data_IF_450160121950
#
_entry.id   IF_450160121950
#
_cell.length_a   1.000
_cell.length_b   1.000
_cell.length_c   1.000
_cell.angle_alpha   90.00
_cell.angle_beta   90.00
_cell.angle_gamma   90.00
#
_symmetry.space_group_name_H-M   'P 1'
#
loop_
_entity.id
_entity.type
_entity.pdbx_description
1 polymer ?
#
# COMPACT_ATOMS: atom_id res chain seq x y z
N UNK A 1 -31.60 0.51 -79.45
CA UNK A 1 -30.13 0.77 -80.28
C UNK A 1 -29.39 1.94 -80.47
N UNK A 2 -28.39 2.36 -79.35
CA UNK A 2 -27.11 1.96 -79.33
C UNK A 2 -26.44 2.19 -80.43
N UNK A 3 -25.21 2.84 -80.78
CA UNK A 3 -24.19 3.99 -79.49
C UNK A 3 -24.00 4.90 -80.09
N UNK A 4 -22.46 5.44 -80.77
CA UNK A 4 -22.06 6.04 -79.39
C UNK A 4 -21.05 7.43 -79.28
N UNK A 5 -20.11 7.54 -77.87
CA UNK A 5 -19.06 8.60 -77.74
C UNK A 5 -19.43 9.26 -77.01
N UNK A 6 -18.50 9.60 -75.71
CA UNK A 6 -17.38 9.32 -75.42
C UNK A 6 -16.82 9.94 -74.28
N UNK A 7 -16.68 10.01 -73.29
CA UNK A 7 -15.05 10.02 -72.06
C UNK A 7 -14.96 11.72 -71.70
N UNK A 8 -14.51 11.87 -70.02
CA UNK A 8 -14.15 13.03 -69.43
C UNK A 8 -15.38 13.50 -68.33
N UNK A 9 -15.06 13.78 -67.05
CA UNK A 9 -13.94 13.85 -66.34
C UNK A 9 -13.89 12.66 -64.76
N UNK A 10 -13.30 12.06 -64.55
CA UNK A 10 -13.63 11.74 -63.00
C UNK A 10 -13.32 12.88 -61.96
N UNK A 11 -13.83 13.41 -61.40
CA UNK A 11 -13.71 13.86 -59.95
C UNK A 11 -12.47 13.02 -58.69
N UNK A 12 -11.38 13.58 -58.89
CA UNK A 12 -11.10 12.91 -57.45
C UNK A 12 -11.66 13.12 -56.21
N UNK A 13 -12.52 12.39 -55.67
CA UNK A 13 -12.85 12.74 -54.16
C UNK A 13 -11.69 12.30 -53.29
N UNK A 14 -10.93 12.90 -52.77
CA UNK A 14 -10.43 12.10 -51.35
C UNK A 14 -11.07 11.36 -50.85
N UNK A 15 -10.51 10.58 -50.50
CA UNK A 15 -11.10 9.98 -48.75
C UNK A 15 -9.98 10.90 -47.64
N UNK A 16 -10.36 11.26 -46.96
CA UNK A 16 -10.19 12.41 -45.69
C UNK A 16 -9.58 10.61 -45.10
N UNK A 17 -8.03 11.78 -44.63
CA UNK A 17 -7.34 10.42 -43.74
C UNK A 17 -8.09 10.48 -42.50
N UNK A 18 -8.16 9.03 -42.41
CA UNK A 18 -8.78 8.52 -41.33
C UNK A 18 -7.36 8.01 -40.23
N UNK A 19 -7.46 8.61 -39.47
CA UNK A 19 -6.28 8.88 -38.56
C UNK A 19 -6.64 7.57 -37.81
N UNK A 20 -5.48 7.28 -38.17
CA UNK A 20 -5.34 5.64 -37.24
C UNK A 20 -5.22 5.51 -36.01
N UNK A 21 -6.56 5.29 -35.21
CA UNK A 21 -6.32 5.57 -33.49
C UNK A 21 -5.18 4.54 -33.70
N UNK A 22 -4.18 4.72 -32.93
CA UNK A 22 -3.09 3.76 -32.17
C UNK A 22 -3.81 2.80 -31.37
N UNK A 23 -4.36 2.01 -31.17
CA UNK A 23 -4.86 1.42 -29.70
C UNK A 23 -3.55 0.77 -29.15
N UNK A 24 -3.22 1.60 -28.22
CA UNK A 24 -2.16 1.17 -26.92
C UNK A 24 -1.84 -0.24 -26.55
N UNK A 25 -2.57 -1.01 -26.98
CA UNK A 25 -3.13 -2.28 -26.43
C UNK A 25 -2.73 -3.49 -27.06
N UNK A 26 -1.13 -3.21 -28.23
CA UNK A 26 -1.06 -4.42 -28.66
C UNK A 26 -0.10 -5.44 -27.74
N UNK A 27 -0.74 -6.18 -27.04
CA UNK A 27 -0.47 -7.36 -26.30
C UNK A 27 0.75 -8.29 -27.35
N UNK A 28 1.95 -7.72 -26.55
CA UNK A 28 3.39 -8.56 -27.30
C UNK A 28 3.07 -10.18 -26.60
N UNK A 29 3.35 -11.18 -26.93
CA UNK A 29 2.85 -12.24 -26.19
C UNK A 29 4.40 -12.21 -25.83
N UNK A 30 3.91 -12.65 -24.42
CA UNK A 30 4.84 -13.13 -23.55
C UNK A 30 5.75 -14.19 -23.95
N UNK A 31 7.15 -13.75 -24.59
CA UNK A 31 8.31 -14.95 -24.17
C UNK A 31 8.74 -15.02 -23.34
N UNK A 32 8.39 -16.86 -22.92
CA UNK A 32 8.40 -17.13 -21.25
C UNK A 32 10.22 -17.04 -21.15
N UNK A 33 10.51 -16.09 -20.35
CA UNK A 33 11.45 -16.32 -19.73
C UNK A 33 11.65 -17.56 -19.03
N UNK A 34 12.92 -18.71 -18.58
CA UNK A 34 12.71 -18.83 -17.60
C UNK A 34 12.88 -18.25 -16.34
N UNK A 35 11.82 -19.11 -15.00
CA UNK A 35 12.01 -18.26 -14.26
C UNK A 35 13.25 -18.13 -13.33
N UNK A 36 13.70 -16.93 -13.11
CA UNK A 36 15.15 -16.48 -12.74
C UNK A 36 15.39 -17.14 -11.33
N UNK A 37 14.00 -17.94 -10.57
CA UNK A 37 14.07 -17.80 -9.41
C UNK A 37 13.76 -19.38 -8.98
N UNK A 38 14.06 -20.23 -8.28
CA UNK A 38 13.70 -21.78 -7.75
C UNK A 38 12.63 -21.33 -6.72
N UNK A 39 11.38 -22.65 -6.83
CA UNK A 39 10.35 -23.02 -6.22
C UNK A 39 10.65 -22.66 -4.66
N UNK A 40 11.69 -23.35 -4.43
CA UNK A 40 12.08 -22.86 -2.71
C UNK A 40 12.40 -21.39 -2.03
N UNK A 41 13.23 -20.61 -3.03
CA UNK A 41 13.41 -19.31 -3.03
C UNK A 41 11.82 -18.72 -2.76
N UNK A 42 10.88 -18.75 -3.80
CA UNK A 42 9.99 -18.74 -3.54
C UNK A 42 8.52 -18.85 -2.24
N UNK A 43 9.02 -19.64 -2.14
CA UNK A 43 8.79 -20.44 -0.78
C UNK A 43 9.77 -19.90 0.71
N UNK A 44 11.12 -20.03 0.38
CA UNK A 44 11.51 -19.20 0.90
C UNK A 44 10.78 -17.50 1.79
N UNK A 45 10.67 -16.65 0.50
CA UNK A 45 10.41 -15.62 1.00
C UNK A 45 8.89 -15.42 1.36
N UNK A 46 7.82 -16.44 1.05
CA UNK A 46 6.74 -16.70 1.33
C UNK A 46 6.63 -16.93 2.86
N UNK A 47 7.51 -17.62 3.85
CA UNK A 47 7.89 -17.86 4.91
C UNK A 47 7.79 -16.89 5.39
N UNK A 48 9.24 -15.93 5.13
CA UNK A 48 9.53 -14.53 5.84
C UNK A 48 8.52 -13.77 5.60
N UNK A 49 7.64 -13.39 4.39
CA UNK A 49 6.33 -12.00 4.30
C UNK A 49 5.38 -12.80 5.50
N UNK A 50 5.26 -14.17 6.35
CA UNK A 50 4.71 -14.49 7.32
C UNK A 50 4.82 -14.55 8.42
N UNK A 51 6.39 -14.34 8.40
CA UNK A 51 6.89 -14.15 9.53
C UNK A 51 6.35 -12.56 10.40
N UNK A 52 6.60 -12.13 12.03
CA UNK A 52 6.02 -10.95 12.57
C UNK A 52 7.08 -9.63 12.40
N UNK A 53 8.30 -10.38 11.67
CA UNK A 53 9.28 -9.30 11.42
C UNK A 53 9.39 -9.27 9.60
N UNK A 54 9.16 -8.05 9.45
CA UNK A 54 9.03 -7.69 7.79
C UNK A 54 11.10 -7.50 7.65
N UNK A 55 11.82 -7.15 8.05
CA UNK A 55 13.32 -6.83 8.27
C UNK A 55 13.78 -8.12 7.53
N UNK A 56 13.46 -9.12 7.64
CA UNK A 56 14.35 -10.13 6.70
C UNK A 56 13.91 -10.70 5.54
N UNK A 57 12.42 -10.64 4.97
CA UNK A 57 11.85 -10.35 3.27
C UNK A 57 12.33 -9.01 3.07
N UNK A 58 12.72 -8.42 3.09
CA UNK A 58 12.99 -6.81 2.70
C UNK A 58 14.71 -6.88 2.47
N UNK A 59 15.25 -7.52 3.76
CA UNK A 59 16.86 -7.56 3.36
C UNK A 59 16.91 -8.93 2.57
N UNK A 60 16.38 -10.29 2.09
CA UNK A 60 16.33 -10.87 1.15
C UNK A 60 16.40 -10.20 -0.26
N UNK A 61 15.55 -9.37 -0.24
CA UNK A 61 15.04 -8.50 -1.82
C UNK A 61 16.09 -7.98 -2.13
N UNK A 62 16.09 -7.19 -1.41
CA UNK A 62 17.49 -5.66 -0.95
C UNK A 62 18.78 -6.75 -1.68
N UNK A 63 19.05 -7.56 -0.75
CA UNK A 63 20.23 -8.42 -1.57
C UNK A 63 20.04 -8.84 -2.92
N UNK A 64 18.97 -9.54 -3.12
CA UNK A 64 19.08 -9.82 -4.82
C UNK A 64 19.12 -9.08 -5.45
N UNK A 65 18.50 -7.62 -5.45
CA UNK A 65 18.40 -6.31 -6.06
C UNK A 65 19.85 -6.02 -6.22
N UNK A 66 20.87 -5.85 -5.22
CA UNK A 66 22.26 -5.82 -4.80
C UNK A 66 23.28 -5.93 -5.88
N UNK A 67 22.73 -7.81 -6.08
CA UNK A 67 23.75 -8.69 -6.93
C UNK A 67 23.24 -8.72 -8.19
N UNK A 68 22.22 -7.46 -8.89
CA UNK A 68 22.02 -7.00 -10.03
C UNK A 68 20.83 -7.91 -10.49
N UNK A 69 19.60 -8.58 -9.92
CA UNK A 69 19.04 -9.02 -10.68
C UNK A 69 17.71 -7.69 -10.69
N UNK A 70 17.46 -7.96 -12.64
CA UNK A 70 16.68 -6.90 -12.80
C UNK A 70 15.21 -6.46 -11.80
N UNK A 71 14.82 -5.73 -11.57
CA UNK A 71 13.55 -5.23 -11.21
C UNK A 71 12.45 -6.35 -11.85
N UNK A 72 12.34 -6.15 -13.05
CA UNK A 72 10.90 -7.65 -13.81
C UNK A 72 11.07 -8.61 -13.32
N UNK A 73 12.28 -8.91 -12.73
CA UNK A 73 12.35 -10.22 -12.24
C UNK A 73 12.18 -10.83 -11.31
N UNK A 74 12.56 -9.76 -10.15
CA UNK A 74 11.99 -9.33 -8.99
C UNK A 74 10.64 -9.46 -8.78
N UNK A 75 9.81 -8.88 -9.42
CA UNK A 75 8.39 -8.44 -10.05
C UNK A 75 8.23 -9.90 -10.27
N UNK A 76 8.02 -10.39 -11.26
CA UNK A 76 7.52 -11.31 -12.15
C UNK A 76 7.84 -12.64 -11.76
N UNK A 77 9.09 -13.03 -10.97
CA UNK A 77 9.27 -14.30 -10.91
C UNK A 77 9.62 -14.86 -9.45
N UNK A 78 9.35 -13.85 -8.54
CA UNK A 78 9.96 -14.10 -7.18
C UNK A 78 8.33 -13.42 -6.25
N UNK A 79 8.23 -12.02 -6.43
CA UNK A 79 6.94 -11.20 -5.82
C UNK A 79 5.64 -11.66 -6.17
N UNK A 80 5.34 -11.69 -7.39
CA UNK A 80 3.81 -12.53 -8.07
C UNK A 80 3.46 -13.19 -7.70
N UNK A 81 4.54 -14.46 -7.75
CA UNK A 81 4.56 -16.00 -7.07
C UNK A 81 4.25 -16.18 -5.40
N UNK A 82 5.04 -15.09 -4.84
CA UNK A 82 4.97 -15.36 -3.55
C UNK A 82 3.18 -15.36 -2.88
N UNK A 83 3.13 -13.95 -3.83
CA UNK A 83 1.74 -13.37 -3.56
C UNK A 83 0.61 -14.38 -3.79
N UNK A 84 0.89 -14.76 -4.97
CA UNK A 84 -0.05 -15.84 -5.40
C UNK A 84 -0.03 -17.21 -4.18
N UNK A 85 1.06 -17.61 -3.91
CA UNK A 85 0.91 -19.06 -2.78
C UNK A 85 0.18 -18.94 -1.69
N UNK A 86 0.42 -17.43 -1.04
CA UNK A 86 -0.18 -16.48 0.19
C UNK A 86 -1.83 -16.50 -0.16
N UNK A 87 -2.29 -16.07 -1.09
CA UNK A 87 -3.30 -16.35 -1.59
C UNK A 87 -4.25 -17.49 -1.51
N UNK A 88 -3.31 -18.42 -2.34
CA UNK A 88 -3.80 -19.94 -2.23
C UNK A 88 -3.45 -20.30 -0.80
N UNK A 89 -2.62 -20.30 -0.18
CA UNK A 89 -2.48 -20.95 1.37
C UNK A 89 -4.02 -19.98 2.31
N UNK A 90 -3.99 -18.81 1.67
CA UNK A 90 -5.13 -18.25 2.19
C UNK A 90 -6.86 -19.32 2.25
N UNK A 91 -7.46 -19.48 0.90
CA UNK A 91 -8.53 -20.29 0.00
C UNK A 91 -8.15 -21.49 1.09
N UNK A 92 -7.26 -22.19 1.14
CA UNK A 92 -7.28 -23.28 2.06
C UNK A 92 -6.94 -23.50 3.21
N UNK A 93 -7.49 -22.26 4.28
CA UNK A 93 -7.17 -22.07 5.54
C UNK A 93 -5.84 -22.46 5.85
N UNK A 94 -4.94 -22.41 5.46
CA UNK A 94 -3.47 -22.93 5.71
C UNK A 94 -2.76 -20.98 6.64
N UNK A 95 -3.34 -20.22 5.95
CA UNK A 95 -2.78 -18.35 7.01
C UNK A 95 -4.39 -18.00 7.03
N UNK A 96 -4.69 -16.75 7.91
CA UNK A 96 -5.90 -16.38 8.04
C UNK A 96 -5.45 -14.97 7.23
N UNK A 97 -6.95 -14.95 6.94
CA UNK A 97 -6.86 -13.49 6.19
C UNK A 97 -5.79 -12.71 6.99
N UNK A 98 -5.67 -12.41 8.22
CA UNK A 98 -5.05 -11.54 8.60
C UNK A 98 -3.60 -12.08 8.60
N UNK A 99 -2.88 -12.63 8.09
CA UNK A 99 -1.46 -12.60 7.99
C UNK A 99 -1.06 -13.05 6.24
N UNK A 100 -2.25 -13.29 5.80
CA UNK A 100 -2.26 -12.64 4.02
C UNK A 100 -2.12 -10.77 3.73
N UNK A 101 -3.36 -10.11 4.76
CA UNK A 101 -3.08 -8.82 4.60
C UNK A 101 -1.43 -8.24 4.56
N UNK A 102 -0.86 -8.93 6.25
CA UNK A 102 0.34 -8.20 5.96
C UNK A 102 0.84 -8.29 5.30
N UNK A 103 0.93 -9.68 4.63
CA UNK A 103 2.06 -10.46 3.53
C UNK A 103 1.79 -9.88 2.54
N UNK A 104 0.57 -9.07 2.13
CA UNK A 104 0.15 -8.08 0.63
C UNK A 104 0.61 -6.50 1.33
N UNK A 105 0.99 -6.54 2.45
CA UNK A 105 1.38 -5.10 2.79
C UNK A 105 2.76 -4.80 2.78
N UNK A 106 3.69 -6.04 3.14
CA UNK A 106 5.02 -6.06 2.98
C UNK A 106 6.02 -6.20 1.52
N UNK A 107 5.25 -6.91 0.72
CA UNK A 107 5.02 -7.20 -0.77
C UNK A 107 4.89 -5.03 -1.50
N UNK A 108 3.89 -4.95 -0.98
CA UNK A 108 4.10 -3.24 -1.38
C UNK A 108 5.04 -2.81 -0.85
N UNK A 109 5.35 -2.98 0.15
CA UNK A 109 6.55 -1.96 0.84
C UNK A 109 7.43 -2.52 -0.15
N UNK A 110 8.28 -3.53 -0.04
CA UNK A 110 9.28 -4.23 -1.07
C UNK A 110 9.54 -3.35 -2.51
N UNK A 111 8.00 -3.94 -3.48
CA UNK A 111 8.21 -2.76 -4.58
C UNK A 111 7.81 -1.41 -4.35
N UNK A 112 7.81 -0.61 -3.75
CA UNK A 112 8.05 0.94 -3.45
C UNK A 112 9.93 0.84 -3.25
N UNK A 113 10.56 -0.03 -2.60
CA UNK A 113 11.52 0.58 -2.57
C UNK A 113 12.76 0.24 -3.42
N UNK A 114 11.88 -0.93 -4.48
CA UNK A 114 12.70 -1.61 -5.28
C UNK A 114 12.52 -0.41 -6.44
N UNK A 115 11.34 -0.18 -6.83
CA UNK A 115 10.77 1.24 -7.66
C UNK A 115 11.55 2.50 -7.05
N UNK A 116 12.41 2.41 -5.77
CA UNK A 116 12.50 3.85 -5.70
C UNK A 116 14.43 3.55 -6.30
N UNK A 117 14.92 2.65 -6.11
CA UNK A 117 16.22 2.25 -6.71
C UNK A 117 16.82 2.33 -8.39
N UNK A 118 15.92 2.05 -8.55
CA UNK A 118 16.16 2.52 -10.20
C UNK A 118 15.68 3.32 -10.84
N UNK A 119 14.92 4.37 -10.39
CA UNK A 119 13.96 5.25 -11.63
C UNK A 119 14.78 6.77 -11.36
N UNK A 120 15.26 7.38 -12.37
CA UNK A 120 14.89 8.33 -12.28
C UNK A 120 14.21 9.42 -11.82
N UNK A 121 13.62 10.32 -10.78
CA UNK A 121 12.40 10.51 -9.84
C UNK A 121 11.36 11.08 -10.60
N UNK A 122 10.95 10.80 -12.44
CA UNK A 122 9.59 11.22 -12.82
C UNK A 122 8.18 10.64 -12.94
N UNK A 123 8.68 9.17 -12.92
CA UNK A 123 7.11 8.36 -13.16
C UNK A 123 6.78 7.33 -12.20
N UNK A 124 7.25 7.60 -10.67
CA UNK A 124 6.47 7.13 -9.46
C UNK A 124 5.43 7.86 -9.07
N UNK A 125 4.03 7.41 -8.99
CA UNK A 125 2.83 8.15 -7.97
C UNK A 125 3.43 7.71 -6.79
N UNK A 126 3.88 8.81 -5.70
CA UNK A 126 4.59 8.62 -4.42
C UNK A 126 3.38 8.03 -3.76
N UNK A 127 3.33 7.23 -2.47
CA UNK A 127 2.44 7.23 -2.30
C UNK A 127 1.62 8.45 -1.31
N UNK A 128 0.32 8.55 -0.93
CA UNK A 128 -0.29 9.69 -0.26
C UNK A 128 0.66 9.99 0.81
N UNK A 129 1.15 9.19 1.63
CA UNK A 129 1.55 9.21 2.81
C UNK A 129 2.16 7.92 3.46
N UNK A 130 2.73 7.87 4.65
CA UNK A 130 2.80 6.71 4.88
C UNK A 130 2.09 6.59 6.45
N UNK A 131 1.79 5.31 7.22
CA UNK A 131 0.64 5.35 8.20
C UNK A 131 1.25 4.36 9.17
N UNK A 132 1.26 4.47 10.39
CA UNK A 132 1.15 2.88 11.47
C UNK A 132 -0.31 3.00 11.58
N UNK A 133 -0.85 1.39 11.72
CA UNK A 133 -1.71 1.04 11.98
C UNK A 133 -1.75 0.02 13.28
N UNK A 134 -2.20 0.35 14.32
CA UNK A 134 -2.32 -0.26 15.70
C UNK A 134 -3.42 -0.79 16.66
N UNK A 135 -3.08 -1.67 17.31
CA UNK A 135 -4.34 -1.35 18.31
C UNK A 135 -4.39 -1.01 19.62
N UNK A 136 -5.33 -0.12 20.53
CA UNK A 136 -4.26 0.02 21.76
C UNK A 136 -3.90 -0.89 22.82
N UNK A 137 -2.97 -0.51 23.39
CA UNK A 137 -2.36 -1.23 24.72
C UNK A 137 -3.37 -2.27 25.19
N UNK A 138 -3.63 -3.45 25.50
CA UNK A 138 -4.50 -4.31 25.88
C UNK A 138 -5.75 -4.96 25.17
N UNK A 139 -5.54 -4.13 24.35
CA UNK A 139 -6.59 -5.11 23.26
C UNK A 139 -5.98 -5.76 21.87
N UNK A 140 -6.65 -6.83 21.40
CA UNK A 140 -6.47 -7.62 20.24
C UNK A 140 -7.04 -7.72 18.99
N UNK A 141 -8.07 -6.74 19.07
CA UNK A 141 -9.35 -7.33 18.12
C UNK A 141 -8.47 -6.70 16.17
N UNK A 142 -8.46 -7.23 15.65
CA UNK A 142 -7.82 -7.25 14.44
C UNK A 142 -8.51 -6.97 13.16
N UNK A 143 -9.93 -7.35 12.89
CA UNK A 143 -10.56 -7.86 12.27
C UNK A 143 -10.75 -6.40 11.08
N UNK A 144 -11.24 -4.97 12.20
CA UNK A 144 -11.50 -3.61 11.72
C UNK A 144 -9.81 -2.91 10.95
N UNK A 145 -8.76 -3.05 11.98
CA UNK A 145 -7.72 -2.65 11.49
C UNK A 145 -7.55 -3.20 10.63
N UNK A 146 -7.18 -4.40 9.75
CA UNK A 146 -7.18 -4.78 8.99
C UNK A 146 -7.89 -4.46 7.55
N UNK A 147 -9.29 -4.31 7.33
CA UNK A 147 -10.18 -4.20 6.57
C UNK A 147 -9.74 -2.77 6.25
N UNK A 148 -9.43 -1.36 7.37
CA UNK A 148 -8.93 -0.19 7.16
C UNK A 148 -8.22 -0.46 6.40
N UNK A 149 -6.54 -1.31 7.03
CA UNK A 149 -5.49 -1.19 5.71
C UNK A 149 -5.58 -1.70 4.38
N UNK A 150 -6.63 -2.57 4.21
CA UNK A 150 -6.78 -2.97 2.80
C UNK A 150 -7.88 -1.59 2.13
N UNK A 151 -7.90 -1.11 2.68
CA UNK A 151 -9.20 0.15 1.76
C UNK A 151 -7.89 1.27 1.27
N UNK A 152 -7.06 1.01 2.27
CA UNK A 152 -5.78 2.69 2.33
C UNK A 152 -4.93 2.37 1.36
N UNK A 153 -4.31 1.14 1.50
CA UNK A 153 -3.30 0.29 0.21
C UNK A 153 -3.92 0.38 -1.00
N UNK A 154 -5.61 0.12 -1.18
CA UNK A 154 -6.14 0.67 -2.80
C UNK A 154 -6.35 2.26 -2.78
N UNK A 155 -6.05 2.89 -1.80
CA UNK A 155 -5.96 4.37 -2.00
C UNK A 155 -4.76 4.90 -2.28
N UNK A 156 -3.41 3.70 -2.17
CA UNK A 156 -2.07 4.29 -2.57
C UNK A 156 -1.23 4.81 -0.99
N UNK A 157 -2.10 4.72 -0.11
CA UNK A 157 -0.80 5.11 1.18
C UNK A 157 -0.39 3.54 1.78
N UNK A 158 0.92 4.38 1.81
CA UNK A 158 2.18 3.02 2.95
C UNK A 158 1.42 2.96 3.94
N UNK A 159 1.39 1.47 4.49
CA UNK A 159 0.42 0.96 5.73
C UNK A 159 1.21 0.31 6.17
N UNK A 160 2.07 0.50 7.58
CA UNK A 160 2.77 -0.32 8.58
C UNK A 160 1.50 -1.13 9.49
N UNK A 161 1.52 -2.25 9.69
CA UNK A 161 0.81 -2.66 11.02
C UNK A 161 1.65 -2.72 12.47
N UNK A 162 1.22 -2.46 12.89
CA UNK A 162 1.47 -2.15 14.92
C UNK A 162 1.34 -3.55 15.14
N UNK A 163 1.36 -3.16 16.34
CA UNK A 163 0.15 -4.60 17.40
C UNK A 163 -0.83 -4.86 16.95
N UNK A 164 -1.13 -5.95 17.00
CA UNK A 164 -0.66 -7.02 17.73
C UNK A 164 0.37 -7.65 16.48
N UNK A 165 0.94 -7.63 15.35
CA UNK A 165 1.08 -7.86 14.41
C UNK A 165 3.24 -7.59 14.47
N UNK A 166 3.23 -6.42 14.45
CA UNK A 166 4.83 -5.90 15.28
C UNK A 166 4.61 -6.28 16.36
N UNK A 167 5.11 -7.09 17.57
CA UNK A 167 5.57 -7.01 18.87
C UNK A 167 6.36 -5.96 19.47
N UNK A 168 6.47 -4.54 18.47
CA UNK A 168 6.95 -3.39 18.84
C UNK A 168 5.86 -2.09 19.44
N UNK A 169 5.95 -1.59 19.95
CA UNK A 169 5.24 -0.06 20.50
C UNK A 169 5.56 1.25 19.26
N UNK A 170 4.16 1.57 19.15
CA UNK A 170 3.71 2.44 18.19
C UNK A 170 5.32 3.30 18.12
N UNK A 171 6.08 3.70 19.75
CA UNK A 171 6.90 4.97 19.99
C UNK A 171 8.18 4.03 19.41
N UNK A 172 8.08 3.04 19.55
CA UNK A 172 9.45 2.53 18.57
C UNK A 172 9.36 2.22 17.54
N UNK A 173 8.49 2.43 16.44
CA UNK A 173 7.98 2.35 14.72
C UNK A 173 8.24 3.75 14.54
N UNK A 174 7.81 4.71 15.41
CA UNK A 174 8.07 5.93 14.63
C UNK A 174 9.45 6.81 15.05
N UNK A 175 10.19 5.98 15.89
CA UNK A 175 11.25 6.58 16.10
C UNK A 175 12.34 5.95 15.24
N UNK A 176 12.22 4.63 14.59
CA UNK A 176 12.79 4.02 13.44
C UNK A 176 12.44 4.70 12.33
N UNK A 177 11.30 4.83 12.02
CA UNK A 177 10.88 5.46 10.62
C UNK A 177 9.63 6.68 11.06
N UNK A 178 9.89 7.19 9.20
CA UNK A 178 8.84 8.41 9.46
C UNK A 178 7.51 7.87 8.96
N UNK A 179 6.57 8.74 9.85
CA UNK A 179 4.93 8.51 9.50
C UNK A 179 4.42 9.40 9.20
N UNK A 180 3.48 9.81 8.43
CA UNK A 180 2.46 10.88 8.19
C UNK A 180 1.20 10.99 9.24
N UNK A 181 0.80 9.43 9.89
CA UNK A 181 0.11 9.28 10.54
C UNK A 181 -0.07 8.08 11.62
N UNK A 182 -0.16 7.98 12.76
CA UNK A 182 -0.48 6.64 13.34
C UNK A 182 -2.15 6.91 13.39
N UNK A 183 -2.74 5.40 13.66
CA UNK A 183 -4.33 4.99 13.55
C UNK A 183 -4.68 4.33 14.73
N UNK A 184 -4.73 4.01 15.82
CA UNK A 184 -5.24 3.86 16.90
C UNK A 184 -6.73 2.91 16.62
N UNK A 185 -6.64 1.73 16.50
CA UNK A 185 -7.84 0.90 17.17
C UNK A 185 -8.28 0.67 17.96
N UNK A 186 -9.01 1.33 18.84
CA UNK A 186 -9.36 1.04 20.26
C UNK A 186 -11.12 0.64 20.35
N UNK A 187 -11.76 -0.03 20.75
CA UNK A 187 -13.05 -0.23 21.30
C UNK A 187 -13.26 -0.51 23.03
N UNK A 188 -12.95 -0.04 23.85
CA UNK A 188 -12.84 -0.04 24.97
C UNK A 188 -12.76 1.30 25.66
N UNK A 189 -13.71 1.94 26.73
CA UNK A 189 -13.45 3.17 27.21
C UNK A 189 -12.23 3.21 27.94
N UNK A 190 -11.56 1.99 28.81
CA UNK A 190 -10.43 1.53 29.37
C UNK A 190 -9.01 2.10 28.87
N UNK A 191 -9.18 2.12 27.96
CA UNK A 191 -7.90 2.43 27.04
C UNK A 191 -7.57 4.04 27.08
N UNK A 192 -8.40 4.65 27.23
CA UNK A 192 -8.00 6.11 27.07
C UNK A 192 -6.66 6.80 27.98
N UNK A 193 -6.41 6.41 29.36
CA UNK A 193 -5.25 6.68 29.93
C UNK A 193 -3.63 6.29 29.07
N UNK A 194 -4.15 4.74 28.97
CA UNK A 194 -3.11 4.06 28.01
C UNK A 194 -2.70 4.98 26.52
N UNK A 195 -3.60 5.33 26.02
CA UNK A 195 -3.76 5.95 24.58
C UNK A 195 -3.11 7.22 24.73
N UNK A 196 -3.60 7.84 25.60
CA UNK A 196 -3.17 9.36 26.11
C UNK A 196 -1.82 9.16 26.27
N UNK A 197 -0.85 8.47 27.24
CA UNK A 197 0.42 8.21 26.71
C UNK A 197 1.03 7.55 25.55
N UNK A 198 0.50 6.22 25.08
CA UNK A 198 1.18 6.01 23.78
C UNK A 198 0.96 7.29 22.44
N UNK A 199 -0.26 8.37 22.60
CA UNK A 199 0.05 8.90 21.23
C UNK A 199 0.98 10.71 22.14
N UNK A 200 0.98 10.79 23.76
CA UNK A 200 2.50 11.57 23.85
C UNK A 200 3.47 10.99 23.27
N UNK A 201 3.75 9.43 23.32
CA UNK A 201 5.37 9.18 23.23
C UNK A 201 5.25 9.49 21.63
N UNK A 202 4.62 9.07 21.03
CA UNK A 202 4.24 8.61 19.56
C UNK A 202 5.02 10.25 18.99
N UNK A 203 4.20 11.38 19.55
CA UNK A 203 4.29 12.85 19.34
C UNK A 203 6.02 13.32 19.90
N UNK A 204 6.66 12.75 20.89
CA UNK A 204 7.88 12.78 21.01
C UNK A 204 8.99 12.18 20.46
N UNK A 205 8.86 10.99 20.32
CA UNK A 205 9.59 10.19 19.84
C UNK A 205 9.60 10.02 18.16
N UNK A 206 8.91 10.70 17.39
CA UNK A 206 8.49 10.81 15.95
C UNK A 206 9.43 12.03 15.11
N UNK A 207 10.21 11.60 14.39
CA UNK A 207 11.02 12.48 12.79
C UNK A 207 10.06 13.41 12.64
N UNK A 208 8.98 13.48 12.57
CA UNK A 208 7.99 14.31 11.78
C UNK A 208 6.90 14.76 12.99
N UNK A 209 7.45 16.06 13.24
CA UNK A 209 6.69 17.14 14.14
C UNK A 209 4.95 17.36 14.06
N UNK A 210 4.64 17.08 13.01
CA UNK A 210 3.42 17.33 11.99
C UNK A 210 2.58 16.00 12.00
N UNK A 211 2.91 14.79 12.40
CA UNK A 211 2.61 13.14 12.73
C UNK A 211 1.19 13.77 13.45
N UNK A 212 0.28 13.33 12.40
CA UNK A 212 -1.31 13.05 12.74
C UNK A 212 -1.74 11.47 13.56
N UNK A 213 -2.28 11.92 14.96
CA UNK A 213 -2.78 11.08 15.47
C UNK A 213 -4.75 10.61 15.24
N UNK A 214 -4.98 9.53 14.91
CA UNK A 214 -6.33 9.06 14.43
C UNK A 214 -7.05 8.07 15.42
N UNK A 215 -7.65 8.09 15.91
CA UNK A 215 -8.78 6.96 16.88
C UNK A 215 -9.41 6.30 15.97
N UNK A 216 -9.80 4.54 15.72
CA UNK A 216 -11.03 4.41 15.06
C UNK A 216 -11.55 3.41 15.88
N UNK A 217 -12.46 3.23 15.69
CA UNK A 217 -13.24 1.79 16.71
C UNK A 217 -14.43 2.50 17.29
N UNK A 218 -14.61 2.40 18.60
CA UNK A 218 -15.87 2.13 19.55
C UNK A 218 -15.91 3.13 20.32
N UNK A 219 -14.21 3.74 20.60
CA UNK A 219 -14.17 4.38 21.31
C UNK A 219 -14.83 5.83 21.16
N UNK A 220 -15.08 6.79 20.01
CA UNK A 220 -15.29 7.72 19.79
C UNK A 220 -16.76 7.83 19.50
N UNK A 221 -17.63 6.41 19.52
CA UNK A 221 -19.40 6.28 19.51
C UNK A 221 -19.28 6.28 21.15
N UNK A 222 -19.06 5.85 21.69
CA UNK A 222 -18.99 5.40 23.55
C UNK A 222 -18.53 6.62 24.43
N UNK A 223 -17.76 7.46 23.97
CA UNK A 223 -17.06 8.56 24.33
C UNK A 223 -16.81 9.91 23.54
N UNK A 224 -17.43 10.37 22.87
CA UNK A 224 -17.86 12.10 21.91
C UNK A 224 -16.44 12.73 22.18
N UNK A 225 -15.97 12.54 23.35
CA UNK A 225 -14.62 14.05 23.91
C UNK A 225 -13.80 13.13 24.44
N UNK A 226 -13.57 11.48 24.43
CA UNK A 226 -12.17 11.17 24.63
C UNK A 226 -10.94 11.06 23.82
N UNK A 227 -10.88 11.46 22.34
CA UNK A 227 -10.23 11.47 21.36
C UNK A 227 -9.54 13.05 21.67
N UNK A 228 -10.08 14.13 22.08
CA UNK A 228 -9.70 15.28 22.61
C UNK A 228 -8.88 15.04 23.84
N UNK A 229 -9.12 14.38 25.06
CA UNK A 229 -8.61 14.20 26.30
C UNK A 229 -7.22 13.50 26.02
N UNK A 230 -7.61 12.43 24.57
CA UNK A 230 -6.41 11.66 24.64
C UNK A 230 -5.29 12.38 23.89
N UNK A 231 -5.71 13.98 22.86
CA UNK A 231 -4.90 14.19 22.38
C UNK A 231 -4.61 13.77 20.75
N UNK A 232 -5.65 12.90 20.12
CA UNK A 232 -5.60 12.60 18.77
C UNK A 232 -6.41 13.93 18.22
N UNK A 233 -5.62 13.49 16.73
CA UNK A 233 -6.45 15.01 16.08
C UNK A 233 -7.67 14.75 15.50
N UNK A 234 -8.28 13.60 15.17
CA UNK A 234 -9.96 13.17 14.83
C UNK A 234 -10.17 11.59 15.46
N UNK A 235 -11.66 11.28 15.23
CA UNK A 235 -11.86 9.97 15.50
C UNK A 235 -12.69 9.56 14.46
N UNK A 236 -13.13 8.64 13.95
CA UNK A 236 -13.49 7.96 13.01
C UNK A 236 -14.16 6.53 13.39
N UNK A 237 -15.73 6.36 13.53
CA UNK A 237 -16.18 4.93 13.84
C UNK A 237 -15.83 3.98 12.95
N UNK A 238 -16.13 4.22 11.24
CA UNK A 238 -15.91 3.10 10.39
C UNK A 238 -15.34 2.64 9.54
N UNK A 239 -13.88 2.12 9.10
CA UNK A 239 -13.11 2.33 8.05
C UNK A 239 -12.59 3.28 7.11
N UNK A 240 -14.41 3.39 6.50
CA UNK A 240 -14.49 4.24 5.38
C UNK A 240 -14.36 5.27 6.25
N UNK A 241 -15.19 5.75 6.87
CA UNK A 241 -14.80 7.27 8.14
C UNK A 241 -13.56 7.47 7.63
N UNK A 242 -12.91 6.66 8.74
CA UNK A 242 -11.93 7.01 9.07
C UNK A 242 -10.35 7.27 7.66
N UNK A 243 -11.00 6.27 6.67
CA UNK A 243 -10.13 6.71 5.65
C UNK A 243 -10.58 8.21 4.67
N UNK A 244 -11.76 8.64 5.18
CA UNK A 244 -11.75 9.84 4.68
C UNK A 244 -11.31 10.86 5.33
N UNK A 245 -11.49 10.96 6.80
CA UNK A 245 -10.66 11.87 7.75
C UNK A 245 -9.17 11.77 7.06
N UNK A 246 -8.98 10.91 6.78
CA UNK A 246 -6.81 11.05 6.89
C UNK A 246 -6.64 11.69 5.24
N UNK A 247 -7.64 11.65 4.28
CA UNK A 247 -7.71 12.11 3.08
C UNK A 247 -7.89 13.97 3.24
N UNK A 248 -8.38 14.07 4.60
CA UNK A 248 -8.89 15.81 4.60
C UNK A 248 -7.48 16.22 5.62
N UNK A 249 -7.18 15.10 6.53
CA UNK A 249 -6.15 15.26 7.67
C UNK A 249 -4.87 15.66 6.77
N UNK A 250 -4.37 14.81 5.82
CA UNK A 250 -3.02 14.56 4.99
C UNK A 250 -3.21 15.11 3.82
N UNK A 251 -3.47 16.50 3.13
CA UNK A 251 -2.87 16.82 2.35
C UNK A 251 -2.18 15.82 0.99
N UNK A 252 -2.30 15.67 -0.28
CA UNK A 252 -1.68 14.78 -1.07
C UNK A 252 -0.60 15.71 -1.59
N UNK A 253 0.67 14.47 -1.38
CA UNK A 253 1.97 15.37 -1.61
C UNK A 253 2.00 15.61 -3.42
N UNK A 254 1.72 17.07 -3.98
CA UNK A 254 1.83 17.21 -4.61
C UNK A 254 0.76 18.68 -5.50
N UNK A 255 1.57 19.79 -4.46
CA UNK A 255 1.18 21.14 -4.58
C UNK A 255 2.83 21.56 -3.99
N UNK A 256 3.79 21.31 -4.16
CA UNK A 256 5.26 22.00 -4.02
C UNK A 256 6.38 22.06 -4.64
N UNK A 257 6.64 22.41 -5.80
CA UNK A 257 7.59 22.54 -6.63
C UNK A 257 7.22 23.74 -7.61
N UNK A 258 7.43 24.90 -7.35
CA UNK A 258 7.29 26.46 -7.92
C UNK A 258 7.91 27.43 -7.36
N UNK A 259 8.82 27.16 -6.34
CA UNK A 259 9.74 28.54 -6.05
C UNK A 259 10.73 28.19 -6.85
#
# INVERSE_FOLDING_TARGET
MGSPRTIHTQAGGSPRGGSASRDPLRRVPGQGHPPAFLPSEVQRLVALLLKPSDRPCEEMVAELAGAGVPFESLVVDLLAPATREIGHAWTEDRVSFFEAGIAYGRVQQILRRLSQADEPADVLIPPRGRLLLTVAEGESHTLGLLALAEILLRQHWDVVLGRPILEATPATLVSSEAYDAVLFSAAQTRSEASLKRESAEVRRRSSHRTIRILLGGQLGKLEPQAWQRIGADAVGDEAIGVSELLAGLLPSASADHGG
#
